data_IF_125563043588
#
_entry.id   IF_125563043588
#
_cell.length_a   1.000
_cell.length_b   1.000
_cell.length_c   1.000
_cell.angle_alpha   90.00
_cell.angle_beta   90.00
_cell.angle_gamma   90.00
#
_symmetry.space_group_name_H-M   'P 1'
#
loop_
_entity.id
_entity.type
_entity.pdbx_description
1 polymer ?
2 non-polymer ?
3 water ?
#
# COMPACT_ATOMS: atom_id res chain seq x y z
N UNK A 15 12.52 -9.17 -20.61
CA UNK A 15 13.89 -8.66 -20.95
C UNK A 15 14.75 -8.60 -19.68
N UNK A 16 14.12 -8.33 -18.52
CA UNK A 16 14.76 -8.25 -17.18
C UNK A 16 14.43 -9.51 -16.36
N UNK A 17 15.32 -9.90 -15.46
CA UNK A 17 15.26 -11.18 -14.71
C UNK A 17 16.34 -11.17 -13.62
N UNK A 18 16.17 -12.04 -12.63
CA UNK A 18 17.08 -12.13 -11.45
C UNK A 18 18.26 -13.06 -11.78
N UNK A 19 19.46 -12.60 -11.43
CA UNK A 19 20.75 -13.32 -11.63
C UNK A 19 21.04 -14.12 -10.36
N UNK A 20 21.11 -13.43 -9.22
CA UNK A 20 21.52 -13.99 -7.90
C UNK A 20 20.71 -13.33 -6.78
N UNK A 21 20.71 -13.97 -5.61
CA UNK A 21 20.06 -13.48 -4.37
C UNK A 21 20.92 -13.85 -3.16
N UNK A 22 21.87 -12.97 -2.83
CA UNK A 22 22.88 -13.17 -1.77
C UNK A 22 22.29 -12.67 -0.45
N UNK A 23 22.12 -13.56 0.53
CA UNK A 23 21.71 -13.18 1.91
C UNK A 23 22.73 -12.21 2.51
N UNK A 24 22.26 -11.04 2.97
CA UNK A 24 23.10 -10.02 3.66
C UNK A 24 23.01 -10.26 5.17
N UNK A 25 21.80 -10.38 5.71
CA UNK A 25 21.54 -10.60 7.17
C UNK A 25 20.14 -11.18 7.37
N UNK A 26 20.02 -12.28 8.11
CA UNK A 26 18.74 -12.94 8.48
C UNK A 26 18.34 -12.54 9.91
N UNK A 27 17.17 -11.94 10.10
CA UNK A 27 16.56 -11.73 11.43
C UNK A 27 15.69 -12.92 11.85
N UNK A 28 15.00 -12.78 12.98
CA UNK A 28 13.98 -13.73 13.51
C UNK A 28 12.79 -13.80 12.55
N UNK A 29 12.30 -12.65 12.09
CA UNK A 29 11.03 -12.52 11.32
C UNK A 29 11.32 -12.28 9.84
N UNK A 30 12.32 -11.45 9.57
CA UNK A 30 12.59 -10.90 8.21
C UNK A 30 14.10 -10.91 7.94
N UNK A 31 14.48 -11.06 6.66
CA UNK A 31 15.89 -11.08 6.19
C UNK A 31 16.09 -10.02 5.10
N UNK A 32 17.34 -9.58 4.94
CA UNK A 32 17.79 -8.60 3.93
C UNK A 32 18.69 -9.33 2.93
N UNK A 33 18.48 -9.16 1.62
CA UNK A 33 19.22 -9.91 0.55
C UNK A 33 19.67 -8.94 -0.54
N UNK A 34 20.88 -9.13 -1.06
CA UNK A 34 21.41 -8.38 -2.23
C UNK A 34 20.95 -9.13 -3.48
N UNK A 35 19.97 -8.55 -4.17
CA UNK A 35 19.44 -9.06 -5.45
C UNK A 35 20.27 -8.47 -6.59
N UNK A 36 21.00 -9.31 -7.30
CA UNK A 36 21.62 -8.95 -8.60
C UNK A 36 20.61 -9.29 -9.69
N UNK A 37 20.39 -8.37 -10.63
CA UNK A 37 19.42 -8.54 -11.75
C UNK A 37 20.02 -7.99 -13.04
N UNK A 38 19.47 -8.43 -14.17
CA UNK A 38 19.81 -7.95 -15.53
C UNK A 38 18.81 -6.87 -15.94
N UNK A 39 19.32 -5.69 -16.31
CA UNK A 39 18.47 -4.59 -16.81
C UNK A 39 18.20 -4.88 -18.29
N UNK A 40 17.35 -4.08 -18.98
CA UNK A 40 17.03 -4.34 -20.39
C UNK A 40 18.17 -4.09 -21.40
N UNK A 41 19.26 -3.45 -20.95
CA UNK A 41 20.43 -3.08 -21.80
C UNK A 41 21.50 -4.18 -21.72
N UNK A 42 21.19 -5.32 -21.08
CA UNK A 42 22.14 -6.42 -20.86
C UNK A 42 23.25 -6.01 -19.90
N UNK A 43 22.91 -5.18 -18.92
CA UNK A 43 23.86 -4.56 -17.94
C UNK A 43 23.33 -4.86 -16.53
N UNK A 44 24.15 -5.46 -15.68
CA UNK A 44 23.68 -5.96 -14.37
C UNK A 44 23.68 -4.81 -13.36
N UNK A 45 22.68 -4.85 -12.46
CA UNK A 45 22.50 -3.92 -11.33
C UNK A 45 22.16 -4.75 -10.10
N UNK A 46 22.17 -4.12 -8.94
CA UNK A 46 21.81 -4.77 -7.65
C UNK A 46 20.67 -4.00 -7.00
N UNK A 47 20.06 -4.64 -6.01
CA UNK A 47 18.95 -4.08 -5.22
C UNK A 47 18.98 -4.73 -3.84
N UNK A 48 18.66 -3.95 -2.82
CA UNK A 48 18.51 -4.46 -1.44
C UNK A 48 17.02 -4.81 -1.23
N UNK A 49 16.74 -6.10 -1.08
CA UNK A 49 15.40 -6.71 -1.04
C UNK A 49 15.11 -7.31 0.34
N UNK A 50 13.87 -7.23 0.80
CA UNK A 50 13.44 -7.82 2.08
C UNK A 50 12.54 -9.03 1.79
N UNK A 51 12.72 -10.11 2.56
CA UNK A 51 11.88 -11.32 2.49
C UNK A 51 11.61 -11.81 3.92
N UNK A 52 10.46 -12.43 4.15
CA UNK A 52 10.17 -13.05 5.46
C UNK A 52 11.07 -14.28 5.60
N UNK A 53 11.55 -14.54 6.81
CA UNK A 53 12.53 -15.62 7.09
C UNK A 53 11.85 -16.97 6.87
N UNK A 54 10.53 -17.03 7.10
CA UNK A 54 9.71 -18.27 7.06
C UNK A 54 8.86 -18.27 5.78
N UNK A 55 9.24 -19.08 4.78
CA UNK A 55 8.56 -19.19 3.45
C UNK A 55 7.04 -19.40 3.64
N UNK A 56 6.22 -18.70 2.85
CA UNK A 56 4.73 -18.87 2.81
C UNK A 56 4.40 -20.14 2.03
N UNK A 57 3.68 -21.09 2.66
CA UNK A 57 3.10 -22.30 2.00
C UNK A 57 1.95 -21.84 1.08
N UNK A 58 0.95 -21.12 1.63
CA UNK A 58 -0.07 -20.33 0.88
C UNK A 58 0.64 -19.51 -0.20
N UNK A 59 0.03 -19.34 -1.37
CA UNK A 59 0.52 -18.47 -2.47
C UNK A 59 1.00 -17.14 -1.89
N UNK A 60 0.07 -16.34 -1.33
CA UNK A 60 0.29 -14.98 -0.81
C UNK A 60 0.53 -14.98 0.72
N UNK A 61 1.01 -13.83 1.20
CA UNK A 61 1.63 -13.68 2.55
C UNK A 61 0.54 -13.38 3.58
N UNK A 62 -0.37 -12.44 3.27
CA UNK A 62 -1.40 -11.99 4.21
C UNK A 62 -2.67 -11.52 3.52
N UNK A 63 -3.59 -10.96 4.31
CA UNK A 63 -4.83 -10.30 3.82
C UNK A 63 -4.94 -8.91 4.46
N UNK A 64 -5.44 -7.94 3.70
CA UNK A 64 -6.01 -6.67 4.20
C UNK A 64 -7.52 -6.75 4.03
N UNK A 65 -8.26 -6.51 5.11
CA UNK A 65 -9.74 -6.64 5.13
C UNK A 65 -10.36 -5.25 4.98
N UNK A 66 -11.21 -5.08 3.97
CA UNK A 66 -12.05 -3.86 3.78
C UNK A 66 -13.41 -4.13 4.39
N UNK A 67 -13.62 -3.75 5.67
CA UNK A 67 -14.83 -4.11 6.41
C UNK A 67 -15.87 -2.99 6.38
N UNK A 68 -17.03 -3.29 5.81
CA UNK A 68 -18.13 -2.32 5.58
C UNK A 68 -19.21 -2.59 6.62
N UNK A 69 -19.33 -1.69 7.60
CA UNK A 69 -20.36 -1.77 8.67
C UNK A 69 -21.69 -1.21 8.14
N UNK A 70 -22.62 -2.13 7.87
CA UNK A 70 -23.95 -1.81 7.29
C UNK A 70 -25.01 -1.87 8.40
N UNK A 71 -25.63 -0.72 8.69
CA UNK A 71 -26.78 -0.60 9.62
C UNK A 71 -27.90 0.21 8.96
N UNK A 72 -29.14 -0.19 9.20
CA UNK A 72 -30.36 0.59 8.89
C UNK A 72 -30.38 1.81 9.82
N UNK A 73 -30.79 2.96 9.27
CA UNK A 73 -30.93 4.26 10.00
C UNK A 73 -29.54 4.81 10.36
N UNK A 74 -28.49 4.29 9.71
CA UNK A 74 -27.08 4.74 9.85
C UNK A 74 -26.46 4.85 8.46
N UNK A 75 -25.39 5.63 8.34
CA UNK A 75 -24.52 5.63 7.14
C UNK A 75 -23.67 4.35 7.16
N UNK A 76 -23.35 3.84 5.98
CA UNK A 76 -22.35 2.76 5.82
C UNK A 76 -21.00 3.29 6.33
N UNK A 77 -20.37 2.55 7.24
CA UNK A 77 -19.04 2.88 7.83
C UNK A 77 -17.99 1.89 7.31
N UNK A 78 -16.75 2.37 7.13
CA UNK A 78 -15.55 1.52 6.88
C UNK A 78 -14.81 1.40 8.20
N UNK A 79 -14.61 0.16 8.67
CA UNK A 79 -13.99 -0.15 9.99
C UNK A 79 -12.47 -0.23 9.81
N UNK A 80 -11.75 0.64 10.52
CA UNK A 80 -10.27 0.74 10.49
C UNK A 80 -9.74 0.47 11.90
N UNK A 81 -8.43 0.29 12.01
CA UNK A 81 -7.74 -0.07 13.28
C UNK A 81 -6.61 0.92 13.52
N UNK A 82 -6.58 1.51 14.71
CA UNK A 82 -5.47 2.39 15.23
C UNK A 82 -4.53 1.50 16.04
N UNK A 83 -3.40 1.11 15.45
CA UNK A 83 -2.33 0.31 16.13
C UNK A 83 -1.11 1.19 16.33
N UNK A 84 -0.37 0.97 17.42
CA UNK A 84 1.03 1.42 17.56
C UNK A 84 1.91 0.50 16.72
N UNK A 85 2.71 1.08 15.84
CA UNK A 85 3.53 0.36 14.83
C UNK A 85 5.00 0.69 15.07
N UNK A 86 5.77 -0.24 15.68
CA UNK A 86 7.16 0.02 16.02
C UNK A 86 7.99 0.54 14.85
N UNK A 87 7.94 -0.08 13.64
CA UNK A 87 8.70 0.42 12.50
C UNK A 87 8.51 1.91 12.21
N UNK A 88 7.30 2.42 12.47
CA UNK A 88 6.91 3.84 12.21
C UNK A 88 7.25 4.71 13.44
N UNK A 89 7.36 4.09 14.62
CA UNK A 89 7.53 4.78 15.91
C UNK A 89 6.28 5.57 16.29
N UNK A 90 5.12 5.17 15.79
CA UNK A 90 3.86 5.88 16.04
C UNK A 90 2.66 5.00 15.79
N UNK A 91 1.48 5.60 15.88
CA UNK A 91 0.16 4.97 15.61
C UNK A 91 -0.15 5.13 14.12
N UNK A 92 -0.69 4.08 13.51
CA UNK A 92 -1.14 4.07 12.10
C UNK A 92 -2.59 3.64 12.05
N UNK A 93 -3.35 4.25 11.15
CA UNK A 93 -4.73 3.82 10.81
C UNK A 93 -4.65 3.00 9.53
N UNK A 94 -5.06 1.73 9.64
CA UNK A 94 -4.92 0.73 8.54
C UNK A 94 -6.23 -0.05 8.43
N UNK A 95 -6.39 -0.78 7.33
CA UNK A 95 -7.35 -1.90 7.23
C UNK A 95 -6.90 -3.01 8.16
N UNK A 96 -7.84 -3.67 8.86
CA UNK A 96 -7.52 -4.88 9.61
C UNK A 96 -6.81 -5.86 8.65
N UNK A 97 -5.61 -6.29 9.03
CA UNK A 97 -4.73 -7.15 8.21
C UNK A 97 -3.96 -8.08 9.13
N UNK A 98 -3.50 -9.20 8.55
CA UNK A 98 -2.74 -10.25 9.24
C UNK A 98 -2.26 -11.29 8.27
N UNK A 99 -1.31 -12.12 8.71
CA UNK A 99 -0.70 -13.18 7.87
C UNK A 99 -1.67 -14.36 7.83
N UNK A 100 -1.70 -15.05 6.69
CA UNK A 100 -2.52 -16.25 6.44
C UNK A 100 -1.88 -17.43 7.18
N UNK A 101 -2.61 -18.07 8.11
CA UNK A 101 -2.19 -19.33 8.78
C UNK A 101 -1.96 -20.42 7.72
N UNK A 102 -1.05 -21.35 7.98
CA UNK A 102 -0.72 -22.44 7.02
C UNK A 102 -2.00 -23.24 6.76
N UNK A 103 -2.27 -23.56 5.49
CA UNK A 103 -3.50 -24.25 5.04
C UNK A 103 -4.73 -23.54 5.56
N UNK A 104 -4.99 -22.35 5.03
CA UNK A 104 -6.15 -21.47 5.39
C UNK A 104 -6.45 -20.57 4.19
N UNK A 105 -7.70 -20.54 3.73
CA UNK A 105 -8.12 -19.71 2.57
C UNK A 105 -8.01 -18.24 2.94
N UNK A 106 -7.72 -17.34 1.96
CA UNK A 106 -7.62 -15.91 2.24
C UNK A 106 -8.92 -15.41 2.88
N UNK A 107 -10.03 -15.95 2.39
CA UNK A 107 -11.40 -15.67 2.87
C UNK A 107 -11.49 -16.03 4.36
N UNK A 108 -11.10 -17.26 4.73
CA UNK A 108 -11.08 -17.73 6.13
C UNK A 108 -10.30 -16.73 6.97
N UNK A 109 -9.11 -16.37 6.46
CA UNK A 109 -8.10 -15.51 7.11
C UNK A 109 -8.72 -14.14 7.40
N UNK A 110 -9.35 -13.53 6.39
CA UNK A 110 -9.98 -12.19 6.46
C UNK A 110 -11.06 -12.17 7.57
N UNK A 111 -11.90 -13.20 7.65
CA UNK A 111 -13.00 -13.27 8.64
C UNK A 111 -12.43 -13.53 10.05
N UNK A 112 -11.35 -14.30 10.13
CA UNK A 112 -10.61 -14.53 11.40
C UNK A 112 -9.99 -13.21 11.86
N UNK A 113 -9.18 -12.57 11.01
CA UNK A 113 -8.43 -11.32 11.33
C UNK A 113 -9.40 -10.19 11.66
N UNK A 114 -10.57 -10.15 11.04
CA UNK A 114 -11.58 -9.12 11.35
C UNK A 114 -12.09 -9.37 12.78
N UNK A 115 -12.59 -10.57 13.06
CA UNK A 115 -13.20 -10.89 14.37
C UNK A 115 -12.14 -10.65 15.46
N UNK A 116 -10.89 -11.01 15.20
CA UNK A 116 -9.79 -10.86 16.20
C UNK A 116 -9.57 -9.37 16.48
N UNK A 117 -9.37 -8.57 15.43
CA UNK A 117 -8.96 -7.15 15.58
C UNK A 117 -10.14 -6.28 16.03
N UNK A 118 -11.36 -6.57 15.56
CA UNK A 118 -12.55 -5.69 15.72
C UNK A 118 -13.67 -6.36 16.53
N UNK A 119 -13.71 -7.69 16.57
CA UNK A 119 -14.78 -8.44 17.28
C UNK A 119 -16.00 -8.66 16.40
N UNK A 120 -15.97 -8.12 15.17
CA UNK A 120 -17.09 -8.21 14.21
C UNK A 120 -17.07 -9.57 13.51
N UNK A 121 -18.26 -10.18 13.41
CA UNK A 121 -18.50 -11.41 12.61
C UNK A 121 -19.12 -10.94 11.29
N UNK A 122 -18.39 -11.10 10.17
CA UNK A 122 -18.76 -10.55 8.84
C UNK A 122 -19.15 -11.64 7.85
N UNK A 123 -19.42 -11.23 6.60
CA UNK A 123 -19.59 -12.15 5.44
C UNK A 123 -18.65 -11.68 4.33
N UNK A 124 -18.10 -12.61 3.55
CA UNK A 124 -17.27 -12.31 2.36
C UNK A 124 -18.12 -11.52 1.37
N UNK A 125 -17.49 -10.64 0.60
CA UNK A 125 -18.07 -9.95 -0.56
C UNK A 125 -17.27 -10.35 -1.80
N UNK A 126 -15.97 -10.09 -1.77
CA UNK A 126 -15.06 -10.45 -2.88
C UNK A 126 -13.63 -10.41 -2.37
N UNK A 127 -12.75 -11.08 -3.10
CA UNK A 127 -11.35 -11.33 -2.73
C UNK A 127 -10.46 -10.97 -3.92
N UNK A 128 -9.53 -10.03 -3.73
CA UNK A 128 -8.55 -9.62 -4.75
C UNK A 128 -7.59 -10.78 -4.99
N UNK A 129 -7.01 -10.90 -6.20
CA UNK A 129 -5.80 -11.68 -6.37
C UNK A 129 -4.72 -11.16 -5.41
N UNK A 130 -3.62 -11.90 -5.29
CA UNK A 130 -2.36 -11.41 -4.67
C UNK A 130 -1.99 -10.05 -5.29
N UNK A 131 -1.76 -9.04 -4.44
CA UNK A 131 -1.24 -7.71 -4.87
C UNK A 131 -0.05 -7.35 -3.99
N UNK A 132 0.99 -6.75 -4.56
CA UNK A 132 2.24 -6.39 -3.86
C UNK A 132 1.98 -5.23 -2.90
N UNK A 133 2.50 -5.34 -1.67
CA UNK A 133 2.34 -4.32 -0.61
C UNK A 133 3.41 -3.21 -0.76
N UNK A 134 4.64 -3.59 -1.09
CA UNK A 134 5.84 -2.71 -1.05
C UNK A 134 6.83 -3.25 -2.08
N UNK A 135 6.51 -3.16 -3.39
CA UNK A 135 7.30 -3.83 -4.42
C UNK A 135 8.75 -3.35 -4.54
N UNK A 136 9.02 -2.07 -4.24
CA UNK A 136 10.36 -1.47 -4.30
C UNK A 136 11.22 -1.84 -3.09
N UNK A 137 10.69 -2.63 -2.16
CA UNK A 137 11.43 -3.11 -0.97
C UNK A 137 11.23 -4.62 -0.81
N UNK A 138 9.98 -5.08 -0.64
CA UNK A 138 9.63 -6.44 -0.17
C UNK A 138 8.89 -7.20 -1.27
N UNK A 139 8.88 -8.54 -1.19
CA UNK A 139 8.06 -9.42 -2.06
C UNK A 139 6.75 -9.76 -1.34
N UNK A 140 6.38 -8.95 -0.35
CA UNK A 140 5.09 -9.10 0.39
C UNK A 140 3.94 -8.92 -0.60
N UNK A 141 3.10 -9.94 -0.70
CA UNK A 141 1.82 -9.96 -1.46
C UNK A 141 0.69 -10.20 -0.46
N UNK A 142 -0.48 -9.63 -0.73
CA UNK A 142 -1.70 -9.75 0.12
C UNK A 142 -2.91 -9.93 -0.80
N UNK A 143 -3.98 -10.48 -0.22
CA UNK A 143 -5.34 -10.49 -0.83
C UNK A 143 -6.13 -9.39 -0.13
N UNK A 144 -6.58 -8.42 -0.90
CA UNK A 144 -7.52 -7.37 -0.40
C UNK A 144 -8.90 -8.02 -0.40
N UNK A 145 -9.42 -8.32 0.78
CA UNK A 145 -10.70 -9.04 0.95
C UNK A 145 -11.76 -8.02 1.35
N UNK A 146 -12.82 -7.92 0.54
CA UNK A 146 -14.00 -7.06 0.84
C UNK A 146 -14.98 -7.86 1.67
N UNK A 147 -15.38 -7.31 2.82
CA UNK A 147 -16.22 -7.98 3.84
C UNK A 147 -17.37 -7.05 4.22
N UNK A 148 -18.57 -7.61 4.36
CA UNK A 148 -19.79 -6.89 4.80
C UNK A 148 -20.06 -7.25 6.26
N UNK A 149 -20.52 -6.29 7.04
CA UNK A 149 -20.88 -6.49 8.48
C UNK A 149 -22.31 -5.99 8.70
N UNK A 150 -23.20 -6.93 9.04
CA UNK A 150 -24.62 -6.65 9.36
C UNK A 150 -24.71 -6.15 10.80
N UNK A 151 -24.57 -4.83 10.98
CA UNK A 151 -24.51 -4.18 12.30
C UNK A 151 -25.81 -4.35 13.07
N UNK A 152 -26.93 -4.52 12.38
CA UNK A 152 -28.29 -4.66 12.99
C UNK A 152 -28.41 -6.03 13.64
N UNK A 153 -27.68 -7.01 13.11
CA UNK A 153 -27.60 -8.40 13.66
C UNK A 153 -27.16 -8.32 15.13
N UNK A 154 -27.52 -9.32 15.93
CA UNK A 154 -27.22 -9.40 17.38
C UNK A 154 -25.73 -9.72 17.60
N UNK A 155 -25.19 -10.65 16.80
CA UNK A 155 -23.76 -11.02 16.72
C UNK A 155 -22.86 -9.78 16.81
N UNK A 156 -23.27 -8.68 16.18
CA UNK A 156 -22.47 -7.44 16.01
C UNK A 156 -23.05 -6.32 16.88
N UNK A 157 -23.86 -6.66 17.88
CA UNK A 157 -24.38 -5.73 18.91
C UNK A 157 -23.27 -5.42 19.92
N UNK A 158 -22.76 -6.46 20.60
CA UNK A 158 -21.54 -6.41 21.45
C UNK A 158 -20.41 -7.10 20.68
N UNK A 159 -19.63 -6.35 19.84
CA UNK A 159 -18.50 -6.93 19.13
C UNK A 159 -17.37 -7.17 20.14
N UNK A 160 -17.08 -8.44 20.45
CA UNK A 160 -16.04 -8.88 21.42
C UNK A 160 -14.77 -9.31 20.66
N UNK A 161 -13.76 -8.43 20.53
CA UNK A 161 -12.49 -8.78 19.88
C UNK A 161 -11.79 -9.94 20.61
N UNK A 162 -11.18 -10.84 19.83
CA UNK A 162 -10.21 -11.88 20.29
C UNK A 162 -8.79 -11.51 19.84
N UNK A 163 -8.18 -10.41 20.37
CA UNK A 163 -7.06 -9.71 19.73
C UNK A 163 -5.76 -10.49 19.50
N UNK A 164 -5.57 -11.63 20.16
CA UNK A 164 -4.34 -12.42 19.99
C UNK A 164 -3.15 -11.69 20.59
N UNK A 165 -2.08 -12.42 20.86
CA UNK A 165 -1.03 -12.02 21.85
C UNK A 165 -0.21 -10.88 21.27
N UNK A 166 0.08 -9.87 22.09
CA UNK A 166 0.91 -8.72 21.74
C UNK A 166 0.24 -7.80 20.74
N UNK A 167 -1.05 -8.01 20.44
CA UNK A 167 -1.82 -7.15 19.49
C UNK A 167 -2.74 -6.24 20.31
N UNK A 168 -2.59 -4.92 20.15
CA UNK A 168 -3.33 -3.85 20.89
C UNK A 168 -3.95 -2.88 19.88
N UNK A 169 -5.19 -3.20 19.49
CA UNK A 169 -5.96 -2.61 18.38
C UNK A 169 -7.07 -1.73 18.96
N UNK A 170 -7.17 -0.50 18.48
CA UNK A 170 -8.35 0.37 18.71
C UNK A 170 -9.14 0.41 17.40
N UNK A 171 -10.46 0.16 17.49
CA UNK A 171 -11.37 0.11 16.31
C UNK A 171 -11.85 1.54 16.01
N UNK A 172 -11.87 1.92 14.75
CA UNK A 172 -12.29 3.28 14.28
C UNK A 172 -13.18 3.10 13.05
N UNK A 173 -14.51 3.15 13.21
CA UNK A 173 -15.48 3.08 12.09
C UNK A 173 -15.79 4.51 11.60
N UNK A 174 -15.58 4.75 10.31
CA UNK A 174 -15.81 6.06 9.65
C UNK A 174 -16.80 5.90 8.49
N UNK A 175 -17.70 6.88 8.28
CA UNK A 175 -18.68 6.80 7.20
C UNK A 175 -17.96 6.83 5.85
N UNK A 176 -18.36 5.93 4.94
CA UNK A 176 -17.85 5.81 3.54
C UNK A 176 -17.95 7.15 2.80
N UNK A 177 -19.07 7.85 2.98
CA UNK A 177 -19.45 9.08 2.24
C UNK A 177 -18.48 10.22 2.57
N UNK A 178 -17.85 10.21 3.75
CA UNK A 178 -17.09 11.37 4.26
C UNK A 178 -15.65 10.97 4.58
N UNK A 179 -15.20 9.82 4.05
CA UNK A 179 -13.97 9.12 4.54
C UNK A 179 -12.74 10.03 4.44
N UNK A 180 -12.41 10.47 3.23
CA UNK A 180 -11.16 11.24 2.95
C UNK A 180 -11.05 12.44 3.89
N UNK A 181 -12.12 13.22 4.00
CA UNK A 181 -12.19 14.46 4.82
C UNK A 181 -12.09 14.07 6.29
N UNK A 182 -12.75 12.96 6.67
CA UNK A 182 -12.83 12.46 8.06
C UNK A 182 -11.45 11.94 8.50
N UNK A 183 -10.65 11.44 7.56
CA UNK A 183 -9.25 11.00 7.80
C UNK A 183 -8.37 12.22 8.00
N UNK A 184 -8.42 13.18 7.08
CA UNK A 184 -7.63 14.43 7.11
C UNK A 184 -7.81 15.09 8.48
N UNK A 185 -9.01 15.02 9.05
CA UNK A 185 -9.40 15.56 10.38
C UNK A 185 -8.65 14.82 11.49
N UNK A 186 -8.57 13.48 11.41
CA UNK A 186 -7.94 12.60 12.43
C UNK A 186 -6.42 12.78 12.39
N UNK A 187 -5.83 12.86 11.20
CA UNK A 187 -4.38 13.13 11.00
C UNK A 187 -4.01 14.43 11.73
N UNK A 188 -4.71 15.53 11.42
CA UNK A 188 -4.45 16.87 11.98
C UNK A 188 -4.77 16.91 13.48
N UNK A 189 -5.83 16.19 13.93
CA UNK A 189 -6.36 16.25 15.32
C UNK A 189 -5.49 15.43 16.28
N UNK A 190 -4.77 14.40 15.80
CA UNK A 190 -3.82 13.58 16.61
C UNK A 190 -2.45 13.54 15.92
N UNK A 191 -1.46 12.90 16.54
CA UNK A 191 -0.18 12.49 15.90
C UNK A 191 -0.39 11.09 15.33
N UNK A 192 -1.15 10.99 14.23
CA UNK A 192 -1.52 9.69 13.59
C UNK A 192 -1.03 9.68 12.14
N UNK A 193 -0.91 8.48 11.57
CA UNK A 193 -0.53 8.24 10.15
C UNK A 193 -1.53 7.27 9.52
N UNK A 194 -1.96 7.57 8.30
CA UNK A 194 -2.91 6.71 7.56
C UNK A 194 -2.11 5.83 6.61
N UNK A 195 -2.49 4.55 6.56
CA UNK A 195 -2.00 3.52 5.62
C UNK A 195 -2.24 4.04 4.20
N UNK A 196 -1.30 3.82 3.28
CA UNK A 196 -1.39 4.32 1.88
C UNK A 196 -2.61 3.70 1.18
N UNK A 197 -2.93 2.45 1.50
CA UNK A 197 -4.05 1.72 0.84
C UNK A 197 -5.40 2.29 1.30
N UNK A 198 -5.52 2.59 2.59
CA UNK A 198 -6.73 3.24 3.21
C UNK A 198 -6.94 4.61 2.55
N UNK A 199 -5.87 5.39 2.39
CA UNK A 199 -5.94 6.74 1.78
C UNK A 199 -6.21 6.64 0.28
N UNK A 200 -5.62 5.67 -0.42
CA UNK A 200 -5.88 5.38 -1.86
C UNK A 200 -7.36 5.06 -2.06
N UNK A 201 -7.88 4.15 -1.23
CA UNK A 201 -9.29 3.72 -1.21
C UNK A 201 -10.18 4.96 -1.07
N UNK A 202 -9.91 5.79 -0.05
CA UNK A 202 -10.72 6.97 0.35
C UNK A 202 -10.70 8.02 -0.76
N UNK A 203 -9.55 8.19 -1.40
CA UNK A 203 -9.36 9.16 -2.52
C UNK A 203 -10.28 8.75 -3.68
N UNK A 204 -10.36 7.46 -3.98
CA UNK A 204 -11.19 6.90 -5.08
C UNK A 204 -12.67 7.19 -4.81
N UNK A 205 -13.08 7.09 -3.55
CA UNK A 205 -14.50 7.26 -3.13
C UNK A 205 -14.97 8.69 -3.44
N UNK A 206 -14.11 9.68 -3.27
CA UNK A 206 -14.39 11.10 -3.62
C UNK A 206 -14.41 11.24 -5.14
N UNK A 207 -13.41 10.69 -5.83
CA UNK A 207 -13.21 10.85 -7.29
C UNK A 207 -14.33 10.16 -8.08
N UNK A 208 -14.90 9.10 -7.51
CA UNK A 208 -15.95 8.27 -8.13
C UNK A 208 -17.23 9.10 -8.32
N UNK A 209 -17.77 9.63 -7.20
CA UNK A 209 -19.15 10.19 -7.03
C UNK A 209 -19.66 10.80 -8.33
N UNK B 15 1.06 5.13 26.96
CA UNK B 15 1.74 4.00 27.64
C UNK B 15 2.78 3.37 26.71
N UNK B 16 2.68 3.59 25.39
CA UNK B 16 3.56 2.98 24.35
C UNK B 16 4.51 4.02 23.77
N UNK B 17 5.73 3.58 23.45
CA UNK B 17 6.85 4.41 22.94
C UNK B 17 8.02 3.49 22.57
N UNK B 18 8.97 4.00 21.78
CA UNK B 18 10.21 3.27 21.40
C UNK B 18 11.27 3.49 22.49
N UNK B 19 11.91 2.40 22.91
CA UNK B 19 12.94 2.36 23.99
C UNK B 19 14.31 2.55 23.33
N UNK B 20 14.64 1.65 22.42
CA UNK B 20 16.00 1.50 21.83
C UNK B 20 15.89 0.95 20.42
N UNK B 21 17.00 1.02 19.69
CA UNK B 21 17.12 0.57 18.28
C UNK B 21 18.53 0.05 18.05
N UNK B 22 18.67 -1.26 18.16
CA UNK B 22 19.93 -1.99 17.93
C UNK B 22 20.03 -2.33 16.43
N UNK B 23 21.01 -1.77 15.74
CA UNK B 23 21.32 -2.10 14.32
C UNK B 23 21.63 -3.59 14.20
N UNK B 24 20.91 -4.30 13.32
CA UNK B 24 21.15 -5.73 12.99
C UNK B 24 22.11 -5.81 11.81
N UNK B 25 21.80 -5.10 10.72
CA UNK B 25 22.63 -5.08 9.48
C UNK B 25 22.31 -3.81 8.68
N UNK B 26 23.35 -3.05 8.31
CA UNK B 26 23.25 -1.84 7.46
C UNK B 26 23.63 -2.19 6.03
N UNK B 27 22.74 -1.94 5.06
CA UNK B 27 23.03 -1.97 3.62
C UNK B 27 23.49 -0.61 3.12
N UNK B 28 23.72 -0.48 1.81
CA UNK B 28 24.04 0.80 1.11
C UNK B 28 22.82 1.72 1.20
N UNK B 29 21.63 1.17 0.95
CA UNK B 29 20.37 1.93 0.76
C UNK B 29 19.49 1.85 2.01
N UNK B 30 19.44 0.67 2.62
CA UNK B 30 18.46 0.33 3.69
C UNK B 30 19.15 -0.49 4.78
N UNK B 31 18.70 -0.32 6.02
CA UNK B 31 19.23 -1.04 7.21
C UNK B 31 18.08 -1.72 7.94
N UNK B 32 18.40 -2.79 8.67
CA UNK B 32 17.47 -3.55 9.53
C UNK B 32 17.87 -3.30 10.99
N UNK B 33 16.93 -2.94 11.87
CA UNK B 33 17.19 -2.66 13.31
C UNK B 33 16.21 -3.43 14.20
N UNK B 34 16.70 -3.97 15.33
CA UNK B 34 15.87 -4.56 16.40
C UNK B 34 15.39 -3.41 17.29
N UNK B 35 14.12 -3.07 17.12
CA UNK B 35 13.39 -2.02 17.87
C UNK B 35 12.83 -2.66 19.14
N UNK B 36 13.33 -2.22 20.29
CA UNK B 36 12.70 -2.45 21.61
C UNK B 36 11.68 -1.34 21.82
N UNK B 37 10.47 -1.70 22.26
CA UNK B 37 9.36 -0.75 22.52
C UNK B 37 8.60 -1.21 23.77
N UNK B 38 7.84 -0.29 24.36
CA UNK B 38 6.95 -0.57 25.51
C UNK B 38 5.52 -0.75 25.01
N UNK B 39 4.88 -1.87 25.36
CA UNK B 39 3.45 -2.12 25.06
C UNK B 39 2.63 -1.41 26.15
N UNK B 40 1.28 -1.34 26.04
CA UNK B 40 0.46 -0.58 26.98
C UNK B 40 0.35 -1.20 28.39
N UNK B 41 0.80 -2.44 28.56
CA UNK B 41 0.68 -3.21 29.82
C UNK B 41 1.96 -3.04 30.65
N UNK B 42 2.86 -2.15 30.21
CA UNK B 42 4.18 -1.95 30.85
C UNK B 42 5.06 -3.19 30.69
N UNK B 43 4.91 -3.89 29.55
CA UNK B 43 5.74 -5.06 29.15
C UNK B 43 6.45 -4.73 27.84
N UNK B 44 7.78 -4.86 27.83
CA UNK B 44 8.61 -4.48 26.67
C UNK B 44 8.59 -5.64 25.67
N UNK B 45 8.59 -5.29 24.39
CA UNK B 45 8.67 -6.23 23.25
C UNK B 45 9.71 -5.70 22.27
N UNK B 46 10.05 -6.54 21.30
CA UNK B 46 11.02 -6.26 20.22
C UNK B 46 10.30 -6.38 18.88
N UNK B 47 10.87 -5.78 17.85
CA UNK B 47 10.34 -5.80 16.46
C UNK B 47 11.52 -5.59 15.53
N UNK B 48 11.51 -6.23 14.36
CA UNK B 48 12.51 -5.99 13.29
C UNK B 48 11.94 -4.93 12.34
N UNK B 49 12.58 -3.75 12.33
CA UNK B 49 12.16 -2.52 11.60
C UNK B 49 13.18 -2.19 10.50
N UNK B 50 12.70 -1.71 9.37
CA UNK B 50 13.57 -1.30 8.23
C UNK B 50 13.52 0.22 8.09
N UNK B 51 14.68 0.83 7.84
CA UNK B 51 14.87 2.30 7.72
C UNK B 51 15.89 2.56 6.63
N UNK B 52 15.81 3.73 5.99
CA UNK B 52 16.82 4.20 5.01
C UNK B 52 18.15 4.37 5.73
N UNK B 53 19.25 4.05 5.05
CA UNK B 53 20.63 4.21 5.57
C UNK B 53 20.90 5.70 5.79
N UNK B 54 20.26 6.57 5.01
CA UNK B 54 20.35 8.05 5.12
C UNK B 54 19.05 8.58 5.77
N UNK B 58 13.49 15.74 4.72
CA UNK B 58 12.16 15.95 4.09
C UNK B 58 11.08 15.27 4.93
N UNK B 59 9.91 15.92 5.07
CA UNK B 59 8.74 15.38 5.83
C UNK B 59 8.54 13.90 5.46
N UNK B 60 8.10 13.64 4.23
CA UNK B 60 7.85 12.28 3.66
C UNK B 60 8.96 11.90 2.67
N UNK B 61 8.99 10.62 2.30
CA UNK B 61 10.11 9.96 1.58
C UNK B 61 9.97 10.14 0.07
N UNK B 62 8.77 9.91 -0.47
CA UNK B 62 8.50 9.94 -1.92
C UNK B 62 7.07 10.34 -2.21
N UNK B 63 6.67 10.21 -3.49
CA UNK B 63 5.29 10.45 -3.96
C UNK B 63 4.86 9.25 -4.83
N UNK B 64 3.58 8.90 -4.72
CA UNK B 64 2.83 8.11 -5.73
C UNK B 64 1.88 9.07 -6.46
N UNK B 65 1.91 9.06 -7.78
CA UNK B 65 1.08 9.97 -8.62
C UNK B 65 -0.15 9.19 -9.12
N UNK B 66 -1.36 9.70 -8.83
CA UNK B 66 -2.64 9.17 -9.39
C UNK B 66 -2.98 10.01 -10.60
N UNK B 67 -2.59 9.57 -11.82
CA UNK B 67 -2.71 10.37 -13.02
C UNK B 67 -3.97 9.98 -13.81
N UNK B 68 -4.85 10.95 -13.96
CA UNK B 68 -6.18 10.77 -14.63
C UNK B 68 -6.06 11.39 -16.02
N UNK B 69 -6.01 10.54 -17.05
CA UNK B 69 -5.97 10.96 -18.47
C UNK B 69 -7.40 11.30 -18.90
N UNK B 70 -7.68 12.60 -19.04
CA UNK B 70 -8.99 13.14 -19.44
C UNK B 70 -8.94 13.53 -20.91
N UNK B 71 -9.72 12.83 -21.73
CA UNK B 71 -9.97 13.14 -23.15
C UNK B 71 -11.47 13.16 -23.43
N UNK B 72 -11.88 14.09 -24.29
CA UNK B 72 -13.28 14.30 -24.70
C UNK B 72 -13.73 13.10 -25.54
N UNK B 73 -14.96 12.62 -25.30
CA UNK B 73 -15.63 11.54 -26.05
C UNK B 73 -14.98 10.19 -25.76
N UNK B 74 -14.22 10.12 -24.66
CA UNK B 74 -13.58 8.90 -24.13
C UNK B 74 -13.83 8.81 -22.63
N UNK B 75 -13.69 7.61 -22.06
CA UNK B 75 -13.68 7.40 -20.60
C UNK B 75 -12.34 7.94 -20.06
N UNK B 76 -12.39 8.48 -18.84
CA UNK B 76 -11.18 8.84 -18.06
C UNK B 76 -10.34 7.57 -17.90
N UNK B 77 -9.06 7.66 -18.24
CA UNK B 77 -8.08 6.57 -18.04
C UNK B 77 -7.20 6.89 -16.83
N UNK B 78 -6.80 5.84 -16.10
CA UNK B 78 -5.76 5.93 -15.02
C UNK B 78 -4.45 5.45 -15.65
N UNK B 79 -3.42 6.31 -15.62
CA UNK B 79 -2.09 6.01 -16.21
C UNK B 79 -1.23 5.28 -15.16
N UNK B 80 -0.84 4.06 -15.49
CA UNK B 80 -0.05 3.17 -14.61
C UNK B 80 1.28 2.83 -15.31
N UNK B 81 2.21 2.25 -14.56
CA UNK B 81 3.56 1.92 -15.06
C UNK B 81 3.83 0.44 -14.74
N UNK B 82 4.31 -0.28 -15.75
CA UNK B 82 4.81 -1.68 -15.65
C UNK B 82 6.33 -1.62 -15.47
N UNK B 83 6.78 -1.77 -14.23
CA UNK B 83 8.23 -1.74 -13.85
C UNK B 83 8.64 -3.14 -13.42
N UNK B 84 9.90 -3.50 -13.68
CA UNK B 84 10.56 -4.68 -13.06
C UNK B 84 10.96 -4.30 -11.64
N UNK B 85 10.54 -5.13 -10.68
CA UNK B 85 10.75 -4.90 -9.24
C UNK B 85 11.57 -6.04 -8.69
N UNK B 86 12.89 -5.82 -8.44
CA UNK B 86 13.76 -6.88 -7.93
C UNK B 86 13.21 -7.59 -6.68
N UNK B 87 12.74 -6.87 -5.64
CA UNK B 87 12.18 -7.53 -4.46
C UNK B 87 11.08 -8.56 -4.77
N UNK B 88 10.30 -8.33 -5.83
CA UNK B 88 9.15 -9.17 -6.26
C UNK B 88 9.61 -10.25 -7.25
N UNK B 89 10.78 -10.05 -7.86
CA UNK B 89 11.36 -10.92 -8.90
C UNK B 89 10.55 -10.90 -10.18
N UNK B 90 9.80 -9.82 -10.40
CA UNK B 90 8.87 -9.72 -11.54
C UNK B 90 8.47 -8.29 -11.79
N UNK B 91 7.53 -8.13 -12.73
CA UNK B 91 6.96 -6.84 -13.16
C UNK B 91 5.72 -6.57 -12.32
N UNK B 92 5.59 -5.31 -11.87
CA UNK B 92 4.45 -4.83 -11.07
C UNK B 92 3.81 -3.63 -11.77
N UNK B 93 2.50 -3.55 -11.65
CA UNK B 93 1.70 -2.41 -12.15
C UNK B 93 1.39 -1.53 -10.94
N UNK B 94 1.88 -0.29 -11.00
CA UNK B 94 1.82 0.67 -9.88
C UNK B 94 1.50 2.05 -10.44
N UNK B 95 1.16 2.98 -9.54
CA UNK B 95 1.13 4.42 -9.84
C UNK B 95 2.56 4.90 -10.08
N UNK B 96 2.75 5.80 -11.07
CA UNK B 96 4.03 6.50 -11.25
C UNK B 96 4.45 7.08 -9.90
N UNK B 97 5.65 6.73 -9.44
CA UNK B 97 6.18 7.11 -8.13
C UNK B 97 7.70 7.35 -8.25
N UNK B 98 8.22 8.16 -7.33
CA UNK B 98 9.66 8.41 -7.19
C UNK B 98 9.96 9.11 -5.88
N UNK B 99 11.25 9.23 -5.56
CA UNK B 99 11.74 9.91 -4.35
C UNK B 99 11.64 11.43 -4.59
N UNK B 100 11.34 12.17 -3.53
CA UNK B 100 11.31 13.67 -3.57
C UNK B 100 12.77 14.15 -3.55
N UNK B 101 13.20 14.90 -4.58
CA UNK B 101 14.54 15.54 -4.64
C UNK B 101 14.68 16.50 -3.46
N UNK B 102 15.91 16.71 -2.97
CA UNK B 102 16.21 17.62 -1.83
C UNK B 102 15.64 19.00 -2.17
N UNK B 103 14.94 19.61 -1.20
CA UNK B 103 14.26 20.91 -1.34
C UNK B 103 13.41 20.96 -2.60
N UNK B 104 12.29 20.23 -2.61
CA UNK B 104 11.35 20.09 -3.75
C UNK B 104 9.97 19.75 -3.18
N UNK B 105 8.92 20.47 -3.56
CA UNK B 105 7.54 20.23 -3.08
C UNK B 105 7.07 18.87 -3.60
N UNK B 106 6.20 18.14 -2.83
CA UNK B 106 5.68 16.85 -3.26
C UNK B 106 4.97 17.01 -4.62
N UNK B 107 4.29 18.13 -4.77
CA UNK B 107 3.55 18.54 -6.00
C UNK B 107 4.57 18.60 -7.15
N UNK B 108 5.66 19.35 -6.97
CA UNK B 108 6.74 19.49 -7.99
C UNK B 108 7.19 18.09 -8.40
N UNK B 109 7.45 17.25 -7.39
CA UNK B 109 7.99 15.88 -7.50
C UNK B 109 7.06 15.03 -8.36
N UNK B 110 5.76 15.04 -8.03
CA UNK B 110 4.71 14.26 -8.71
C UNK B 110 4.66 14.63 -10.21
N UNK B 111 4.69 15.92 -10.53
CA UNK B 111 4.59 16.40 -11.94
C UNK B 111 5.88 16.10 -12.69
N UNK B 112 7.02 16.14 -11.99
CA UNK B 112 8.33 15.76 -12.56
C UNK B 112 8.32 14.25 -12.85
N UNK B 113 8.02 13.43 -11.84
CA UNK B 113 8.05 11.94 -11.95
C UNK B 113 7.04 11.46 -12.98
N UNK B 114 5.93 12.16 -13.14
CA UNK B 114 4.94 11.80 -14.19
C UNK B 114 5.55 12.07 -15.56
N UNK B 115 6.01 13.29 -15.82
CA UNK B 115 6.57 13.67 -17.14
C UNK B 115 7.73 12.74 -17.49
N UNK B 116 8.55 12.40 -16.50
CA UNK B 116 9.75 11.56 -16.71
C UNK B 116 9.29 10.14 -17.10
N UNK B 117 8.41 9.53 -16.32
CA UNK B 117 8.01 8.11 -16.50
C UNK B 117 7.07 7.96 -17.72
N UNK B 118 6.17 8.93 -17.95
CA UNK B 118 5.01 8.81 -18.87
C UNK B 118 5.08 9.81 -20.05
N UNK B 119 5.83 10.91 -19.91
CA UNK B 119 5.95 11.94 -20.97
C UNK B 119 4.81 12.94 -20.92
N UNK B 120 3.86 12.74 -19.99
CA UNK B 120 2.66 13.59 -19.82
C UNK B 120 3.04 14.82 -18.98
N UNK B 121 2.56 15.99 -19.39
CA UNK B 121 2.52 17.21 -18.54
C UNK B 121 1.14 17.27 -17.88
N UNK B 122 1.08 17.20 -16.54
CA UNK B 122 -0.18 17.18 -15.76
C UNK B 122 -0.42 18.46 -14.99
N UNK B 123 -1.55 18.54 -14.28
CA UNK B 123 -1.93 19.64 -13.35
C UNK B 123 -2.31 19.01 -12.01
N UNK B 124 -1.92 19.64 -10.91
CA UNK B 124 -2.23 19.15 -9.54
C UNK B 124 -3.74 19.19 -9.37
N UNK B 125 -4.27 18.27 -8.57
CA UNK B 125 -5.68 18.25 -8.10
C UNK B 125 -5.68 18.37 -6.59
N UNK B 126 -5.01 17.45 -5.92
CA UNK B 126 -4.80 17.48 -4.46
C UNK B 126 -3.61 16.59 -4.12
N UNK B 127 -3.09 16.79 -2.90
CA UNK B 127 -1.89 16.11 -2.36
C UNK B 127 -2.25 15.56 -0.98
N UNK B 128 -2.05 14.26 -0.79
CA UNK B 128 -2.28 13.57 0.49
C UNK B 128 -1.26 14.03 1.51
N UNK B 129 -1.60 14.05 2.81
CA UNK B 129 -0.58 14.06 3.86
C UNK B 129 0.36 12.86 3.64
N UNK B 130 1.46 12.82 4.39
CA UNK B 130 2.31 11.62 4.53
C UNK B 130 1.41 10.43 4.87
N UNK B 131 1.54 9.35 4.11
CA UNK B 131 0.80 8.08 4.40
C UNK B 131 1.83 6.95 4.41
N UNK B 132 1.76 6.11 5.44
CA UNK B 132 2.72 5.01 5.68
C UNK B 132 2.52 3.94 4.59
N UNK B 133 3.62 3.51 3.99
CA UNK B 133 3.65 2.60 2.83
C UNK B 133 3.66 1.15 3.32
N UNK B 134 4.38 0.88 4.41
CA UNK B 134 4.54 -0.48 4.97
C UNK B 134 4.76 -0.34 6.48
N UNK B 135 3.72 0.05 7.24
CA UNK B 135 3.85 0.37 8.66
C UNK B 135 4.33 -0.81 9.54
N UNK B 136 3.99 -2.04 9.16
CA UNK B 136 4.37 -3.27 9.89
C UNK B 136 5.83 -3.66 9.67
N UNK B 137 6.54 -2.94 8.80
CA UNK B 137 7.94 -3.23 8.42
C UNK B 137 8.79 -1.95 8.48
N UNK B 138 8.41 -0.93 7.72
CA UNK B 138 9.25 0.27 7.46
C UNK B 138 8.58 1.51 8.04
N UNK B 139 9.35 2.59 8.19
CA UNK B 139 8.89 3.95 8.54
C UNK B 139 8.69 4.76 7.25
N UNK B 140 8.58 4.08 6.11
CA UNK B 140 8.40 4.73 4.79
C UNK B 140 7.03 5.41 4.78
N UNK B 141 7.03 6.71 4.50
CA UNK B 141 5.84 7.53 4.18
C UNK B 141 5.96 8.07 2.74
N UNK B 142 4.81 8.34 2.11
CA UNK B 142 4.71 9.00 0.78
C UNK B 142 3.56 10.01 0.80
N UNK B 143 3.56 10.93 -0.17
CA UNK B 143 2.41 11.78 -0.52
C UNK B 143 1.78 11.17 -1.76
N UNK B 144 0.52 10.78 -1.65
CA UNK B 144 -0.29 10.37 -2.81
C UNK B 144 -0.80 11.66 -3.44
N UNK B 145 -0.29 12.00 -4.62
CA UNK B 145 -0.66 13.25 -5.35
C UNK B 145 -1.65 12.90 -6.45
N UNK B 146 -2.84 13.52 -6.43
CA UNK B 146 -3.87 13.38 -7.47
C UNK B 146 -3.62 14.41 -8.57
N UNK B 147 -3.53 13.95 -9.81
CA UNK B 147 -3.08 14.77 -10.96
C UNK B 147 -4.05 14.54 -12.13
N UNK B 148 -4.40 15.61 -12.83
CA UNK B 148 -5.25 15.58 -14.05
C UNK B 148 -4.36 15.78 -15.28
N UNK B 149 -4.68 15.09 -16.37
CA UNK B 149 -3.96 15.20 -17.68
C UNK B 149 -5.00 15.50 -18.75
N UNK B 150 -4.89 16.67 -19.38
CA UNK B 150 -5.71 17.05 -20.55
C UNK B 150 -5.08 16.41 -21.79
N UNK B 151 -5.49 15.18 -22.12
CA UNK B 151 -5.02 14.43 -23.29
C UNK B 151 -5.32 15.14 -24.61
N UNK B 152 -6.34 16.01 -24.62
CA UNK B 152 -6.78 16.78 -25.82
C UNK B 152 -5.75 17.87 -26.12
N UNK B 153 -5.08 18.36 -25.08
CA UNK B 153 -3.99 19.37 -25.17
C UNK B 153 -2.90 18.85 -26.11
N UNK B 154 -2.14 19.78 -26.73
CA UNK B 154 -1.00 19.49 -27.64
C UNK B 154 0.19 18.92 -26.86
N UNK B 155 0.50 19.48 -25.68
CA UNK B 155 1.65 19.04 -24.83
C UNK B 155 1.57 17.51 -24.62
N UNK B 156 0.36 16.94 -24.61
CA UNK B 156 0.10 15.51 -24.30
C UNK B 156 -0.30 14.75 -25.57
N UNK B 157 0.03 15.30 -26.75
CA UNK B 157 -0.33 14.73 -28.07
C UNK B 157 0.59 13.53 -28.38
N UNK B 158 1.90 13.78 -28.47
CA UNK B 158 2.95 12.74 -28.56
C UNK B 158 3.65 12.67 -27.21
N UNK B 159 3.15 11.85 -26.24
CA UNK B 159 3.76 11.75 -24.92
C UNK B 159 5.05 10.94 -25.04
N UNK B 160 6.21 11.62 -24.95
CA UNK B 160 7.56 11.03 -25.08
C UNK B 160 8.17 10.95 -23.69
N UNK B 161 8.10 9.78 -22.99
CA UNK B 161 8.79 9.63 -21.70
C UNK B 161 10.31 9.86 -21.86
N UNK B 162 10.90 10.68 -20.98
CA UNK B 162 12.38 10.86 -20.85
C UNK B 162 12.82 10.28 -19.51
N UNK B 163 12.79 8.93 -19.32
CA UNK B 163 13.01 8.33 -18.00
C UNK B 163 14.48 8.45 -17.58
N UNK B 164 14.75 8.61 -16.28
CA UNK B 164 16.12 8.66 -15.74
C UNK B 164 16.95 7.48 -16.22
N UNK B 165 18.27 7.56 -16.09
CA UNK B 165 19.17 6.42 -16.42
C UNK B 165 18.91 5.29 -15.41
N UNK B 166 18.91 4.05 -15.89
CA UNK B 166 18.68 2.85 -15.05
C UNK B 166 17.22 2.72 -14.65
N UNK B 167 16.33 3.59 -15.14
CA UNK B 167 14.87 3.48 -14.98
C UNK B 167 14.28 3.03 -16.32
N UNK B 168 13.58 1.89 -16.32
CA UNK B 168 12.97 1.23 -17.51
C UNK B 168 11.49 0.95 -17.23
N UNK B 169 10.66 1.93 -17.60
CA UNK B 169 9.20 2.02 -17.28
C UNK B 169 8.40 1.80 -18.56
N UNK B 170 7.38 0.94 -18.53
CA UNK B 170 6.38 0.82 -19.61
C UNK B 170 5.09 1.49 -19.12
N UNK B 171 4.48 2.35 -19.94
CA UNK B 171 3.22 3.07 -19.61
C UNK B 171 2.04 2.16 -19.97
N UNK B 172 1.04 2.12 -19.10
CA UNK B 172 -0.23 1.37 -19.29
C UNK B 172 -1.40 2.26 -18.84
N UNK B 173 -2.14 2.82 -19.80
CA UNK B 173 -3.39 3.58 -19.57
C UNK B 173 -4.59 2.62 -19.51
N UNK B 174 -5.35 2.63 -18.42
CA UNK B 174 -6.59 1.82 -18.26
C UNK B 174 -7.78 2.74 -18.05
N UNK B 175 -8.95 2.40 -18.64
CA UNK B 175 -10.16 3.18 -18.42
C UNK B 175 -10.59 3.10 -16.95
N UNK B 176 -10.87 4.27 -16.35
CA UNK B 176 -11.26 4.43 -14.91
C UNK B 176 -12.55 3.65 -14.64
N UNK B 177 -13.49 3.68 -15.61
CA UNK B 177 -14.85 3.10 -15.52
C UNK B 177 -14.79 1.58 -15.31
N UNK B 178 -13.74 0.94 -15.83
CA UNK B 178 -13.65 -0.53 -16.03
C UNK B 178 -12.47 -1.10 -15.24
N UNK B 179 -11.88 -0.32 -14.34
CA UNK B 179 -10.49 -0.51 -13.83
C UNK B 179 -10.35 -1.87 -13.12
N UNK B 180 -11.17 -2.13 -12.10
CA UNK B 180 -11.03 -3.33 -11.25
C UNK B 180 -11.06 -4.60 -12.11
N UNK B 181 -12.05 -4.68 -12.99
CA UNK B 181 -12.27 -5.82 -13.92
C UNK B 181 -11.09 -5.90 -14.89
N UNK B 182 -10.62 -4.76 -15.38
CA UNK B 182 -9.53 -4.62 -16.38
C UNK B 182 -8.20 -5.05 -15.75
N UNK B 183 -8.04 -4.85 -14.43
CA UNK B 183 -6.84 -5.28 -13.66
C UNK B 183 -6.86 -6.80 -13.50
N UNK B 184 -7.98 -7.33 -13.01
CA UNK B 184 -8.19 -8.78 -12.79
C UNK B 184 -7.82 -9.53 -14.08
N UNK B 185 -8.14 -8.95 -15.23
CA UNK B 185 -7.87 -9.48 -16.59
C UNK B 185 -6.36 -9.54 -16.85
N UNK B 186 -5.63 -8.48 -16.49
CA UNK B 186 -4.16 -8.36 -16.71
C UNK B 186 -3.41 -9.35 -15.84
N UNK B 187 -3.81 -9.47 -14.58
CA UNK B 187 -3.23 -10.45 -13.61
C UNK B 187 -3.34 -11.86 -14.19
N UNK B 188 -4.55 -12.27 -14.56
CA UNK B 188 -4.88 -13.62 -15.07
C UNK B 188 -4.22 -13.85 -16.44
N UNK B 189 -4.15 -12.82 -17.29
CA UNK B 189 -3.68 -12.92 -18.70
C UNK B 189 -2.15 -13.02 -18.76
N UNK B 190 -1.42 -12.44 -17.81
CA UNK B 190 0.08 -12.43 -17.80
C UNK B 190 0.61 -12.92 -16.44
N UNK B 191 1.93 -13.06 -16.34
CA UNK B 191 2.69 -13.26 -15.08
C UNK B 191 3.04 -11.88 -14.51
N UNK B 192 2.04 -11.12 -14.06
CA UNK B 192 2.20 -9.72 -13.58
C UNK B 192 1.63 -9.60 -12.17
N UNK B 193 2.01 -8.55 -11.44
CA UNK B 193 1.45 -8.22 -10.10
C UNK B 193 0.97 -6.76 -10.08
N UNK B 194 -0.21 -6.56 -9.52
CA UNK B 194 -0.80 -5.20 -9.35
C UNK B 194 -0.51 -4.75 -7.92
N UNK B 195 -0.05 -3.51 -7.79
CA UNK B 195 0.29 -2.86 -6.50
C UNK B 195 -1.02 -2.73 -5.72
N UNK B 196 -0.93 -2.94 -4.41
CA UNK B 196 -2.08 -2.90 -3.48
C UNK B 196 -2.76 -1.53 -3.52
N UNK B 197 -2.00 -0.45 -3.68
CA UNK B 197 -2.54 0.93 -3.67
C UNK B 197 -3.41 1.16 -4.90
N UNK B 198 -2.95 0.69 -6.07
CA UNK B 198 -3.68 0.75 -7.36
C UNK B 198 -4.98 -0.06 -7.25
N UNK B 199 -4.92 -1.27 -6.69
CA UNK B 199 -6.09 -2.16 -6.51
C UNK B 199 -7.08 -1.57 -5.49
N UNK B 200 -6.58 -0.97 -4.41
CA UNK B 200 -7.38 -0.27 -3.37
C UNK B 200 -8.21 0.84 -4.01
N UNK B 201 -7.56 1.68 -4.82
CA UNK B 201 -8.21 2.79 -5.57
C UNK B 201 -9.38 2.24 -6.39
N UNK B 202 -9.10 1.21 -7.21
CA UNK B 202 -10.05 0.60 -8.17
C UNK B 202 -11.23 -0.03 -7.44
N UNK B 203 -10.97 -0.67 -6.32
CA UNK B 203 -12.01 -1.34 -5.48
C UNK B 203 -12.98 -0.25 -4.98
N UNK B 204 -12.46 0.91 -4.58
CA UNK B 204 -13.24 2.04 -4.03
C UNK B 204 -14.17 2.58 -5.10
N UNK B 205 -13.71 2.62 -6.35
CA UNK B 205 -14.50 3.17 -7.51
C UNK B 205 -15.81 2.38 -7.67
N UNK B 206 -15.78 1.06 -7.50
CA UNK B 206 -17.00 0.21 -7.56
C UNK B 206 -17.83 0.44 -6.29
N UNK B 207 -17.18 0.43 -5.12
CA UNK B 207 -17.82 0.49 -3.78
C UNK B 207 -18.51 1.85 -3.58
N UNK B 208 -18.02 2.90 -4.22
CA UNK B 208 -18.47 4.29 -4.01
C UNK B 208 -19.97 4.43 -4.28
N UNK B 209 -20.53 5.54 -3.77
CA UNK B 209 -21.99 5.84 -3.78
C UNK B 209 -22.70 4.65 -3.14
#
# INVERSE_FOLDING_TARGET
>A
SMESQEPTESSQNGKQYIISEELISEGKWVKLEKTTYMDPTGKTRTWESVKRTTRKEQTADGVAVIPVLQRTLHYECIVLVKQFRPPMGGYCIEFPAGLIDDGETPEAAALRELEEETGYKGDIAECSPAVCMDPGLSNCTIHIVTVTINGDDAENARPKPKPGDGEFVEVISLPKNDLLQRLDALVAEEHLTVDARVYSYALALKHAN
>B
SMESQEPTESSQNGKQYIISEELISEGKWVKLEKTTYMDPTGKTRTWESVKRTTRKEQTADGVAVIPVLQRTLHYECIVLVKQFRPPMGGYCIEFPAGLIDDGETPEAAALRELEEETGYKGDIAECSPAVCMDPGLSNCTIHIVTVTINGDDAENARPKPKPGDGEFVEVISLPKNDLLQRLDALVAEEHLTVDARVYSYALALKHAN
#
